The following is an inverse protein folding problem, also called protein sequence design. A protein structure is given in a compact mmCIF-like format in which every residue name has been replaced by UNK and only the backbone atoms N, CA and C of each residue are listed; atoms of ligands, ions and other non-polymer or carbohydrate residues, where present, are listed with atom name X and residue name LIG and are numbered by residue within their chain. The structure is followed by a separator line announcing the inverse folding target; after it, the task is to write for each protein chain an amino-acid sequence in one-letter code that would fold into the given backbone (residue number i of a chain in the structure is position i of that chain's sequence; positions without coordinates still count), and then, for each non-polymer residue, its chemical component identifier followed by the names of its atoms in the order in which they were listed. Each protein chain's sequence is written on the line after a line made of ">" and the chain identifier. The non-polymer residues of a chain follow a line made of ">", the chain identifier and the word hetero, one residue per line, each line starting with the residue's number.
data_IF_852156988672
#
_entry.id   IF_852156988672
#
_cell.length_a   1.000
_cell.length_b   1.000
_cell.length_c   1.000
_cell.angle_alpha   90.00
_cell.angle_beta   90.00
_cell.angle_gamma   90.00
#
_symmetry.space_group_name_H-M   'P 1'
#
loop_
_entity.id
_entity.type
_entity.pdbx_description
1 polymer ?
#
# COMPACT_ATOMS: atom_id res chain seq x y z
N UNK A 1 -5.53 9.83 50.59
CA UNK A 1 -6.41 9.31 49.58
C UNK A 1 -5.49 9.57 48.40
N UNK A 2 -4.60 9.18 47.99
CA UNK A 2 -3.27 8.58 47.09
C UNK A 2 -4.20 7.70 45.68
N UNK A 3 -4.00 7.84 44.73
CA UNK A 3 -4.52 7.08 43.86
C UNK A 3 -3.71 6.17 43.44
N UNK A 4 -3.86 5.19 42.81
CA UNK A 4 -2.88 3.76 43.19
C UNK A 4 -3.22 4.34 41.31
N UNK A 5 -2.10 3.22 40.17
CA UNK A 5 -2.66 2.94 38.91
C UNK A 5 -1.89 4.16 38.09
N UNK A 6 -1.17 3.50 36.72
CA UNK A 6 -0.85 2.25 35.87
C UNK A 6 0.65 2.04 36.15
N UNK A 7 1.13 0.78 36.25
CA UNK A 7 1.89 0.59 35.64
C UNK A 7 1.97 0.46 34.10
N UNK A 8 3.02 1.06 33.32
CA UNK A 8 2.83 1.19 31.86
C UNK A 8 3.37 -0.83 31.61
N UNK A 9 2.94 -1.81 31.71
CA UNK A 9 3.31 -2.77 30.97
C UNK A 9 4.14 -2.42 30.20
N UNK A 10 5.43 -2.75 30.33
CA UNK A 10 6.54 -2.73 29.63
C UNK A 10 6.77 -3.30 28.03
N UNK A 11 6.46 -3.39 27.00
CA UNK A 11 6.37 -3.70 25.93
C UNK A 11 7.80 -4.40 25.57
N UNK A 12 8.42 -5.27 25.53
CA UNK A 12 9.67 -5.93 25.45
C UNK A 12 9.92 -5.16 24.32
N UNK A 13 11.58 -4.29 24.46
CA UNK A 13 11.73 -3.93 23.70
C UNK A 13 13.14 -4.92 23.12
N UNK A 14 12.49 -5.06 21.63
CA UNK A 14 13.10 -5.51 20.67
C UNK A 14 13.67 -4.40 19.76
N UNK A 15 14.87 -4.05 19.42
CA UNK A 15 15.77 -3.06 19.44
C UNK A 15 15.02 -2.01 17.92
N UNK A 16 13.62 -2.06 17.74
CA UNK A 16 13.06 -1.36 16.64
C UNK A 16 12.01 -0.17 17.33
N UNK A 17 12.78 0.89 17.09
CA UNK A 17 12.35 2.55 17.17
C UNK A 17 10.98 2.68 16.37
N UNK A 18 9.60 2.54 16.92
CA UNK A 18 8.84 3.37 16.76
C UNK A 18 8.64 4.63 15.57
N UNK A 19 7.98 4.66 14.15
CA UNK A 19 8.00 4.95 13.18
C UNK A 19 7.71 6.72 14.01
N UNK A 20 8.54 8.00 13.79
CA UNK A 20 8.20 9.29 14.34
C UNK A 20 7.46 9.85 13.53
N UNK A 21 7.19 9.41 12.06
CA UNK A 21 6.20 9.62 11.02
C UNK A 21 5.43 8.58 10.51
N UNK A 22 4.03 9.21 10.14
CA UNK A 22 2.82 8.27 9.76
C UNK A 22 2.75 8.92 8.49
N UNK A 23 2.92 8.57 7.59
CA UNK A 23 2.46 8.43 5.85
C UNK A 23 1.18 8.37 6.03
N UNK A 24 -0.53 9.23 6.29
CA UNK A 24 -1.42 8.32 6.32
C UNK A 24 -1.91 7.97 4.60
N UNK A 25 -2.87 7.11 4.23
CA UNK A 25 -3.45 6.98 3.34
C UNK A 25 -4.31 8.05 2.77
N UNK A 26 -4.43 9.04 1.75
CA UNK A 26 -4.78 10.01 0.84
C UNK A 26 -5.91 9.72 0.26
N UNK A 27 -6.52 8.94 0.47
CA UNK A 27 -8.23 9.08 -0.77
C UNK A 27 -7.64 7.98 -2.04
N UNK A 28 -8.03 8.40 -2.92
CA UNK A 28 -8.00 7.38 -4.61
C UNK A 28 -6.89 8.15 -4.91
N UNK A 29 -5.55 7.05 -4.86
CA UNK A 29 -4.44 6.99 -6.12
C UNK A 29 -3.62 8.37 -5.42
N UNK A 30 -3.70 9.03 -4.36
CA UNK A 30 -3.08 9.80 -4.23
C UNK A 30 -1.61 9.38 -3.07
N UNK A 31 -1.80 8.50 -2.29
CA UNK A 31 -0.71 7.56 -1.70
C UNK A 31 -0.56 6.48 -2.44
N UNK A 32 0.51 6.63 -3.51
CA UNK A 32 1.10 5.56 -3.92
C UNK A 32 1.90 4.67 -3.11
N UNK A 33 2.13 3.13 -3.87
CA UNK A 33 3.04 2.56 -3.06
C UNK A 33 4.13 2.66 -3.41
N UNK A 34 4.87 3.60 -4.00
CA UNK A 34 6.08 4.51 -4.39
C UNK A 34 5.81 5.57 -2.99
N UNK A 35 5.48 6.06 -2.69
CA UNK A 35 5.48 7.26 -1.36
C UNK A 35 5.76 6.41 -0.39
N UNK A 36 4.65 5.14 -0.10
CA UNK A 36 4.82 4.14 1.06
C UNK A 36 6.00 4.01 1.26
N UNK A 37 6.65 3.16 0.13
CA UNK A 37 7.86 2.54 0.00
C UNK A 37 8.93 3.36 0.37
N UNK A 38 8.83 5.16 -0.21
CA UNK A 38 9.87 5.92 0.08
C UNK A 38 10.02 6.00 1.35
N UNK A 39 8.68 6.20 2.20
CA UNK A 39 8.77 6.49 3.76
C UNK A 39 9.02 5.21 4.56
N UNK A 40 8.73 3.91 4.04
CA UNK A 40 9.36 2.84 4.75
C UNK A 40 10.53 2.24 4.96
N UNK A 41 10.92 3.21 3.38
CA UNK A 41 12.97 2.93 3.32
C UNK A 41 13.59 4.02 4.00
N UNK A 42 12.77 4.90 4.37
CA UNK A 42 13.20 5.81 5.65
C UNK A 42 13.15 5.73 7.22
N UNK A 43 12.14 4.46 7.07
CA UNK A 43 12.72 3.91 8.42
C UNK A 43 11.51 4.44 9.33
N UNK A 44 10.48 4.99 8.14
CA UNK A 44 9.14 5.60 9.06
C UNK A 44 7.81 4.51 8.15
N UNK A 45 6.74 5.20 9.07
CA UNK A 45 5.16 4.07 8.50
C UNK A 45 4.85 4.86 7.13
N UNK A 46 4.76 4.11 6.36
CA UNK A 46 3.67 4.67 5.06
C UNK A 46 2.94 3.69 4.80
N UNK A 47 1.79 4.59 4.26
CA UNK A 47 0.46 3.65 4.00
C UNK A 47 -0.13 3.61 3.14
N UNK A 48 -0.55 2.52 1.88
CA UNK A 48 -1.16 3.36 0.63
C UNK A 48 -3.04 2.69 1.33
N UNK A 49 -3.22 4.01 0.34
CA UNK A 49 -4.88 4.21 0.58
C UNK A 49 -5.52 2.80 -0.38
N UNK A 50 -6.50 2.06 0.21
CA UNK A 50 -7.02 0.94 -0.51
C UNK A 50 -8.31 1.37 -1.24
N UNK A 51 -8.78 2.47 -1.02
CA UNK A 51 -9.86 3.35 -1.74
C UNK A 51 -10.01 3.49 -2.96
N UNK A 52 -10.99 2.99 -3.95
CA UNK A 52 -11.61 2.68 -5.06
C UNK A 52 -10.47 1.62 -5.80
N UNK A 53 -9.77 1.13 -5.54
CA UNK A 53 -8.21 0.46 -5.63
C UNK A 53 -8.38 -0.40 -7.34
N UNK A 54 -9.98 -1.08 -6.96
CA UNK A 54 -10.47 -1.63 -8.75
C UNK A 54 -10.56 -0.97 -9.54
N UNK A 55 -10.98 0.48 -9.29
CA UNK A 55 -11.27 1.74 -10.24
C UNK A 55 -9.87 2.41 -10.93
N UNK A 56 -8.77 2.29 -9.83
CA UNK A 56 -7.31 2.54 -10.06
C UNK A 56 -6.50 1.79 -11.05
N UNK A 57 -6.92 0.10 -10.54
CA UNK A 57 -6.43 -0.58 -11.12
C UNK A 57 -6.49 -0.72 -12.69
N UNK A 58 -8.16 -0.29 -12.79
CA UNK A 58 -8.29 -0.85 -14.44
C UNK A 58 -8.16 0.79 -14.92
N UNK A 59 -7.55 1.83 -14.43
CA UNK A 59 -7.94 3.08 -15.42
C UNK A 59 -6.25 2.83 -15.49
N UNK A 60 -5.03 2.91 -14.27
CA UNK A 60 -3.82 2.31 -15.21
C UNK A 60 -3.31 1.96 -15.92
N UNK A 61 -4.23 0.23 -15.98
CA UNK A 61 -4.54 -0.37 -17.31
C UNK A 61 -5.06 -0.06 -19.00
N UNK A 62 -6.35 0.82 -18.53
CA UNK A 62 -6.48 1.51 -19.96
C UNK A 62 -5.88 2.88 -20.22
N UNK A 63 -4.50 3.16 -19.43
CA UNK A 63 -3.56 4.41 -19.63
C UNK A 63 -2.00 3.62 -20.04
N UNK A 64 -2.49 2.69 -20.35
CA UNK A 64 -1.30 1.26 -20.99
C UNK A 64 0.11 1.12 -20.02
N UNK A 65 -0.33 0.93 -18.88
CA UNK A 65 0.63 0.67 -17.66
C UNK A 65 2.01 0.90 -18.07
N UNK A 66 1.97 1.72 -18.21
CA UNK A 66 3.27 2.47 -18.70
C UNK A 66 4.97 1.96 -18.13
N UNK A 67 4.74 1.52 -17.18
CA UNK A 67 5.88 1.43 -15.71
C UNK A 67 5.93 0.30 -15.67
N UNK A 68 4.65 -0.84 -16.53
CA UNK A 68 4.44 -2.64 -16.38
C UNK A 68 3.78 -2.26 -14.53
N UNK A 69 3.82 -1.68 -13.53
CA UNK A 69 3.47 -1.74 -12.31
C UNK A 69 2.46 -2.56 -12.38
N UNK A 70 1.14 -2.57 -13.03
CA UNK A 70 -0.08 -2.84 -12.45
C UNK A 70 0.07 -4.74 -12.96
N UNK A 71 0.45 -4.50 -14.34
CA UNK A 71 0.87 -6.08 -14.86
C UNK A 71 1.50 -7.13 -14.19
N UNK A 72 2.76 -6.47 -13.44
CA UNK A 72 3.40 -7.29 -12.78
C UNK A 72 3.06 -7.41 -11.39
N UNK A 73 1.94 -6.50 -10.83
CA UNK A 73 1.43 -7.22 -9.89
C UNK A 73 0.06 -8.46 -10.18
N UNK A 74 -0.55 -8.13 -11.05
CA UNK A 74 -1.36 -9.07 -11.36
C UNK A 74 -0.69 -10.52 -11.78
N UNK A 75 0.62 -10.34 -12.15
CA UNK A 75 0.83 -11.54 -12.47
C UNK A 75 1.72 -12.70 -11.29
N UNK A 76 1.62 -11.76 -10.23
CA UNK A 76 2.18 -12.10 -8.93
C UNK A 76 0.53 -12.61 -8.41
N UNK A 77 -0.10 -12.62 -8.77
CA UNK A 77 -1.83 -12.76 -7.71
C UNK A 77 -2.07 -14.37 -8.17
N UNK A 78 -2.48 -14.51 -6.68
CA UNK A 78 -2.61 -15.81 -6.49
C UNK A 78 -3.57 -16.69 -7.34
N UNK A 79 -4.30 -16.01 -7.91
CA UNK A 79 -5.54 -16.52 -8.97
C UNK A 79 -5.23 -16.36 -10.39
N UNK A 80 -4.52 -17.00 -11.19
CA UNK A 80 -4.21 -16.61 -12.90
C UNK A 80 -4.98 -16.32 -13.50
N UNK A 81 -6.20 -17.05 -13.45
CA UNK A 81 -7.14 -16.95 -14.32
C UNK A 81 -7.89 -15.19 -14.28
N UNK A 82 -8.29 -15.00 -12.76
CA UNK A 82 -8.61 -14.17 -12.64
C UNK A 82 -7.52 -12.63 -13.16
N UNK A 83 -6.41 -12.43 -13.01
CA UNK A 83 -5.56 -11.82 -13.56
C UNK A 83 -5.37 -11.16 -15.14
N UNK A 84 -5.79 -12.93 -15.65
CA UNK A 84 -5.16 -12.81 -17.32
C UNK A 84 -6.80 -12.17 -17.73
N UNK A 85 -7.89 -12.19 -17.00
CA UNK A 85 -9.57 -12.08 -17.25
C UNK A 85 -9.47 -10.13 -17.52
N UNK A 86 -8.97 -9.70 -16.12
CA UNK A 86 -8.73 -8.32 -16.28
C UNK A 86 -7.32 -7.62 -16.97
N UNK A 87 -6.47 -8.18 -17.29
CA UNK A 87 -5.67 -8.11 -18.16
C UNK A 87 -6.19 -7.79 -19.37
N UNK A 88 -6.85 -8.89 -19.70
CA UNK A 88 -7.67 -8.84 -21.64
C UNK A 88 -8.53 -8.20 -21.08
N UNK A 89 -9.26 -7.84 -20.60
CA UNK A 89 -10.31 -6.95 -20.45
C UNK A 89 -10.23 -5.80 -20.53
N UNK A 90 -9.20 -4.86 -19.89
CA UNK A 90 -9.27 -3.75 -19.35
C UNK A 90 -7.45 -3.16 -20.10
N UNK A 91 -6.57 -3.46 -20.03
CA UNK A 91 -5.80 -3.42 -20.74
C UNK A 91 -5.59 -2.85 -22.17
N UNK A 92 -5.17 -1.85 -22.60
CA UNK A 92 -4.70 -0.75 -23.64
C UNK A 92 -3.48 -0.52 -24.13
N UNK A 93 -2.51 -0.74 -25.18
CA UNK A 93 -1.71 -0.31 -25.63
C UNK A 93 -1.60 1.18 -25.39
N UNK A 94 -0.68 1.83 -25.07
CA UNK A 94 -0.60 3.08 -25.61
C UNK A 94 -0.14 3.48 -26.63
#
# INVERSE_FOLDING_TARGET
>A
MTAASAVHDSVPSGDRALPLVIQGGMGVAVSSWRLASAIAQAGQLGVVAGTALDLVLVRRLQDGDSDGAVRRALAAFPVPEVAERVVSRYFRPG
#
